data_IF_679918449073
#
_entry.id   IF_679918449073
#
_cell.length_a   1.000
_cell.length_b   1.000
_cell.length_c   1.000
_cell.angle_alpha   90.00
_cell.angle_beta   90.00
_cell.angle_gamma   90.00
#
_symmetry.space_group_name_H-M   'P 1'
#
loop_
_entity.id
_entity.type
_entity.pdbx_description
1 polymer ?
#
# COMPACT_ATOMS: atom_id res chain seq x y z
N UNK A 1 18.96 -13.11 -11.84
CA UNK A 1 19.18 -11.41 -12.81
C UNK A 1 17.43 -11.79 -13.15
N UNK A 2 16.51 -12.04 -12.71
CA UNK A 2 14.53 -11.88 -12.65
C UNK A 2 14.46 -10.90 -11.98
N UNK A 3 14.75 -9.91 -11.06
CA UNK A 3 13.86 -8.61 -10.69
C UNK A 3 13.57 -7.92 -11.95
N UNK A 4 14.00 -7.24 -12.58
CA UNK A 4 13.30 -6.62 -14.03
C UNK A 4 12.57 -6.81 -14.70
N UNK A 5 11.90 -8.10 -14.83
CA UNK A 5 11.10 -8.86 -15.28
C UNK A 5 9.51 -8.36 -14.55
N UNK A 6 9.53 -8.56 -12.98
CA UNK A 6 8.67 -8.84 -12.49
C UNK A 6 8.20 -7.30 -12.09
N UNK A 7 9.41 -6.09 -11.74
CA UNK A 7 9.32 -4.83 -11.70
C UNK A 7 8.41 -4.42 -13.49
N UNK A 8 8.82 -4.49 -14.23
CA UNK A 8 8.25 -4.01 -15.63
C UNK A 8 6.79 -4.81 -15.75
N UNK A 9 6.56 -5.93 -15.55
CA UNK A 9 4.98 -6.44 -15.30
C UNK A 9 4.33 -5.86 -14.37
N UNK A 10 4.70 -5.62 -13.09
CA UNK A 10 3.84 -4.58 -12.16
C UNK A 10 3.75 -3.34 -12.51
N UNK A 11 4.77 -2.56 -12.88
CA UNK A 11 4.61 -1.41 -13.33
C UNK A 11 3.62 -1.23 -14.50
N UNK A 12 3.63 -2.24 -15.45
CA UNK A 12 2.80 -2.26 -16.61
C UNK A 12 1.01 -2.56 -15.92
N UNK A 13 0.77 -3.19 -15.01
CA UNK A 13 -0.43 -3.43 -14.45
C UNK A 13 -0.82 -2.22 -13.65
N UNK A 14 0.01 -1.90 -12.49
CA UNK A 14 -0.59 -0.27 -12.52
C UNK A 14 -0.35 0.57 -12.88
N UNK A 15 -0.03 0.82 -14.13
CA UNK A 15 -0.17 1.84 -15.41
C UNK A 15 -1.59 1.82 -15.66
N UNK A 16 -2.22 0.22 -16.38
CA UNK A 16 -3.83 -0.12 -16.38
C UNK A 16 -4.47 0.50 -15.46
N UNK A 17 -3.97 -0.14 -14.45
CA UNK A 17 -5.41 0.18 -12.93
C UNK A 17 -5.08 1.78 -12.72
N UNK A 18 -4.04 2.44 -12.95
CA UNK A 18 -4.40 4.19 -12.57
C UNK A 18 -5.54 4.56 -14.01
N UNK A 19 -4.73 4.20 -15.39
CA UNK A 19 -6.26 4.45 -16.69
C UNK A 19 -7.68 4.07 -16.35
N UNK A 20 -7.78 2.54 -15.52
CA UNK A 20 -8.78 2.23 -14.74
C UNK A 20 -9.69 2.99 -14.19
N UNK A 21 -9.07 3.49 -12.58
CA UNK A 21 -9.06 4.50 -12.03
C UNK A 21 -9.95 6.02 -12.15
N UNK A 22 -9.06 5.99 -13.59
CA UNK A 22 -9.50 7.41 -14.11
C UNK A 22 -10.85 7.24 -14.62
N UNK A 23 -11.00 6.15 -15.45
CA UNK A 23 -12.39 5.98 -16.16
C UNK A 23 -13.34 5.57 -15.09
N UNK A 24 -13.06 4.80 -13.78
CA UNK A 24 -14.32 4.73 -12.63
C UNK A 24 -14.96 6.14 -12.05
N UNK A 25 -13.22 6.89 -11.85
CA UNK A 25 -13.85 8.35 -11.20
C UNK A 25 -14.70 9.36 -12.45
N UNK A 26 -14.52 8.93 -13.70
CA UNK A 26 -15.76 9.93 -14.84
C UNK A 26 -16.93 8.78 -14.62
N UNK A 27 -16.91 7.90 -14.47
CA UNK A 27 -18.16 7.16 -14.39
C UNK A 27 -19.29 7.13 -13.22
N UNK A 28 -18.14 7.35 -11.72
CA UNK A 28 -19.08 7.81 -10.81
C UNK A 28 -19.43 9.18 -10.74
N UNK A 29 -18.70 10.32 -11.65
CA UNK A 29 -19.03 11.83 -11.53
C UNK A 29 -19.96 11.77 -12.16
N UNK A 30 -19.90 10.95 -13.25
CA UNK A 30 -21.47 11.22 -14.00
C UNK A 30 -22.54 10.69 -13.62
N UNK A 31 -22.43 9.60 -13.07
CA UNK A 31 -23.77 9.01 -12.15
C UNK A 31 -23.99 10.22 -10.68
N UNK A 32 -23.51 10.41 -10.48
CA UNK A 32 -23.79 11.82 -9.18
C UNK A 32 -24.36 12.55 -9.98
N UNK A 33 -23.53 13.25 -10.92
CA UNK A 33 -24.17 14.57 -11.57
C UNK A 33 -25.66 14.85 -12.39
N UNK A 34 -25.96 13.17 -12.67
CA UNK A 34 -27.25 13.31 -13.30
C UNK A 34 -28.32 13.09 -12.41
N UNK A 35 -28.97 14.14 -11.01
CA UNK A 35 -29.37 14.59 -10.39
C UNK A 35 -30.31 14.17 -10.01
N UNK A 36 -31.25 12.86 -10.79
CA UNK A 36 -32.20 12.95 -10.55
C UNK A 36 -32.18 12.05 -9.13
N UNK A 37 -33.42 12.48 -8.61
CA UNK A 37 -34.12 12.03 -7.04
C UNK A 37 -33.81 10.25 -7.25
N UNK A 38 -34.23 9.50 -8.61
CA UNK A 38 -34.32 8.45 -8.81
C UNK A 38 -33.19 8.10 -9.38
N UNK A 39 -31.92 8.26 -9.48
CA UNK A 39 -30.71 7.71 -9.71
C UNK A 39 -30.73 5.95 -9.24
N UNK A 40 -30.42 5.27 -9.76
CA UNK A 40 -30.97 3.69 -9.32
C UNK A 40 -30.44 3.88 -8.72
N UNK A 41 -30.44 3.55 -7.15
CA UNK A 41 -29.63 2.86 -5.71
C UNK A 41 -28.95 1.85 -6.54
N UNK A 42 -29.25 0.88 -7.25
CA UNK A 42 -28.42 -0.10 -7.60
C UNK A 42 -27.52 0.73 -8.75
N UNK A 43 -27.62 1.13 -9.14
CA UNK A 43 -26.12 1.39 -10.24
C UNK A 43 -25.52 2.30 -9.48
N UNK A 44 -25.66 2.74 -8.25
CA UNK A 44 -24.19 3.31 -7.18
C UNK A 44 -23.59 2.49 -6.66
N UNK A 45 -24.80 1.30 -6.41
CA UNK A 45 -24.28 0.54 -5.36
C UNK A 45 -23.10 -0.18 -6.88
N UNK A 46 -23.45 -0.84 -7.66
CA UNK A 46 -22.74 -1.41 -8.61
C UNK A 46 -21.59 -0.56 -9.28
N UNK A 47 -21.15 0.57 -9.28
CA UNK A 47 -20.11 1.62 -9.31
C UNK A 47 -19.59 1.70 -8.25
N UNK A 48 -20.31 1.37 -6.90
CA UNK A 48 -19.43 1.43 -5.56
C UNK A 48 -18.76 0.28 -5.13
N UNK A 49 -19.10 -0.91 -5.89
CA UNK A 49 -18.57 -2.19 -5.33
C UNK A 49 -17.58 -2.59 -7.03
N UNK A 50 -17.85 -1.95 -7.68
CA UNK A 50 -16.65 -2.09 -8.89
C UNK A 50 -15.44 -1.31 -8.57
N UNK A 51 -15.70 -0.12 -7.77
CA UNK A 51 -14.54 0.81 -6.90
C UNK A 51 -14.03 0.10 -6.08
N UNK A 52 -14.44 -0.84 -5.31
CA UNK A 52 -13.78 -1.63 -4.35
C UNK A 52 -13.04 -2.73 -4.75
N UNK A 53 -14.03 -3.57 -5.75
CA UNK A 53 -13.08 -4.64 -6.48
C UNK A 53 -11.78 -4.08 -7.61
N UNK A 54 -11.91 -2.92 -7.73
CA UNK A 54 -10.87 -2.47 -8.40
C UNK A 54 -9.56 -1.95 -7.81
N UNK A 55 -9.71 -1.47 -5.92
CA UNK A 55 -8.85 -1.78 -5.28
C UNK A 55 -8.23 -3.03 -4.31
N UNK A 56 -9.17 -4.09 -4.35
CA UNK A 56 -8.36 -5.37 -4.01
C UNK A 56 -7.73 -5.84 -5.23
N UNK A 57 -8.20 -5.58 -6.61
CA UNK A 57 -6.66 -6.21 -7.56
C UNK A 57 -5.57 -5.68 -7.22
N UNK A 58 -5.41 -4.21 -7.18
CA UNK A 58 -4.24 -3.87 -6.63
C UNK A 58 -3.61 -4.40 -5.60
N UNK A 59 -4.22 -3.95 -4.29
CA UNK A 59 -3.37 -5.22 -3.65
C UNK A 59 -3.23 -6.53 -3.34
N UNK A 60 -3.77 -7.30 -4.77
CA UNK A 60 -3.67 -8.62 -4.88
C UNK A 60 -2.08 -8.68 -5.60
N UNK A 61 -2.12 -7.77 -6.80
CA UNK A 61 -0.66 -7.55 -7.69
C UNK A 61 0.32 -6.73 -6.83
N UNK A 62 -0.04 -5.96 -5.99
CA UNK A 62 1.19 -5.63 -4.80
C UNK A 62 1.41 -6.86 -4.23
N UNK A 63 0.92 -7.87 -3.33
CA UNK A 63 1.45 -8.66 -2.84
C UNK A 63 2.27 -10.02 -3.95
N UNK A 64 1.90 -10.07 -4.77
CA UNK A 64 2.46 -10.95 -5.61
C UNK A 64 3.95 -10.56 -6.14
N UNK A 65 4.20 -8.51 -6.26
CA UNK A 65 5.07 -8.20 -6.61
C UNK A 65 5.83 -8.16 -5.30
N UNK A 66 5.95 -8.13 -3.85
CA UNK A 66 6.47 -8.33 -2.64
C UNK A 66 6.74 -9.07 -2.68
N UNK A 67 6.13 -10.57 -3.21
CA UNK A 67 6.40 -11.68 -2.52
C UNK A 67 8.18 -12.38 -3.18
N UNK A 68 8.20 -11.57 -4.62
CA UNK A 68 9.23 -11.30 -5.77
C UNK A 68 10.34 -10.47 -5.40
N UNK A 69 10.29 -9.49 -4.83
CA UNK A 69 10.73 -7.93 -4.50
C UNK A 69 10.05 -6.92 -3.78
N UNK A 70 10.12 -7.61 -2.27
CA UNK A 70 9.54 -6.58 -1.22
C UNK A 70 10.20 -5.16 -1.37
N UNK A 71 11.85 -4.73 -1.33
CA UNK A 71 12.07 -3.84 -1.40
C UNK A 71 11.74 -2.45 -2.93
N UNK A 72 11.43 -3.20 -3.70
CA UNK A 72 10.83 -2.17 -4.74
C UNK A 72 9.33 -1.97 -4.46
N UNK A 73 8.60 -2.71 -4.15
CA UNK A 73 7.57 -2.36 -3.28
C UNK A 73 7.30 -1.07 -2.58
N UNK A 74 8.03 -1.85 -1.69
CA UNK A 74 8.25 -0.87 -0.07
C UNK A 74 8.99 0.87 -0.72
N UNK A 75 9.68 0.81 -1.85
CA UNK A 75 10.75 2.11 -2.23
C UNK A 75 9.79 2.80 -2.93
N UNK A 76 8.08 2.38 -2.96
CA UNK A 76 7.32 3.22 -4.08
C UNK A 76 7.82 3.78 -5.31
N UNK A 77 9.19 2.94 -5.76
CA UNK A 77 9.64 3.06 -7.48
C UNK A 77 8.70 3.02 -8.03
N UNK A 78 7.79 2.18 -8.21
CA UNK A 78 6.59 2.02 -9.11
C UNK A 78 5.50 3.90 -8.99
N UNK A 79 5.49 4.77 -8.77
CA UNK A 79 4.58 5.53 -8.36
C UNK A 79 5.94 7.19 -8.39
N UNK A 80 5.62 8.07 -8.95
CA UNK A 80 6.17 9.73 -8.62
C UNK A 80 7.08 9.74 -7.42
N UNK A 81 7.84 10.39 -7.56
CA UNK A 81 8.46 11.12 -6.28
C UNK A 81 7.74 11.85 -4.92
N UNK A 82 7.03 12.12 -5.31
CA UNK A 82 6.72 12.99 -4.51
C UNK A 82 5.10 12.39 -4.16
N UNK A 83 4.43 11.43 -4.41
CA UNK A 83 3.12 10.45 -3.88
C UNK A 83 4.26 9.68 -2.92
N UNK A 84 5.39 9.23 -3.20
CA UNK A 84 5.99 8.52 -2.20
C UNK A 84 6.34 8.94 -0.45
N UNK A 85 6.31 10.30 -0.60
CA UNK A 85 6.21 11.13 0.99
C UNK A 85 4.90 10.47 1.74
N UNK A 86 3.76 9.99 0.95
CA UNK A 86 2.44 9.77 1.74
C UNK A 86 2.76 7.67 2.07
N UNK A 87 3.80 7.21 1.56
CA UNK A 87 3.74 5.92 1.85
C UNK A 87 3.66 5.62 3.32
N UNK A 88 3.12 4.73 4.04
CA UNK A 88 3.30 3.85 4.89
C UNK A 88 3.40 2.31 5.05
N UNK A 89 4.27 1.61 4.94
CA UNK A 89 3.96 0.11 4.48
C UNK A 89 3.83 0.16 3.09
N UNK A 90 4.43 0.82 2.23
CA UNK A 90 4.02 0.39 0.61
C UNK A 90 2.87 0.95 0.32
N UNK A 91 1.96 1.79 1.34
CA UNK A 91 0.85 2.69 0.60
C UNK A 91 0.48 3.50 1.38
N UNK A 92 -1.31 4.08 1.26
CA UNK A 92 -1.73 4.81 2.01
C UNK A 92 -1.80 4.27 3.73
N UNK A 93 -1.52 5.31 4.70
CA UNK A 93 -2.40 5.16 5.81
C UNK A 93 -4.26 4.90 6.26
N UNK A 94 -4.78 3.67 6.18
CA UNK A 94 -6.33 3.76 6.16
C UNK A 94 -6.85 4.97 7.08
N UNK A 95 -6.02 5.48 8.13
CA UNK A 95 -6.82 6.36 9.31
C UNK A 95 -6.48 8.02 8.61
N UNK A 96 -5.76 7.58 8.17
CA UNK A 96 -5.20 8.85 7.38
C UNK A 96 -6.43 9.33 5.90
N UNK A 97 -6.43 8.33 5.44
CA UNK A 97 -7.47 8.29 4.12
C UNK A 97 -9.18 8.87 5.02
N UNK A 98 -9.20 7.70 5.98
CA UNK A 98 -10.33 8.12 6.70
C UNK A 98 -10.91 9.35 7.15
N UNK A 99 -9.55 10.60 7.19
CA UNK A 99 -9.54 11.43 8.36
C UNK A 99 -10.01 12.97 6.64
N UNK A 100 -9.44 11.85 5.36
CA UNK A 100 -9.81 12.88 4.16
C UNK A 100 -11.06 12.98 3.26
N UNK A 101 -11.75 11.79 3.95
CA UNK A 101 -12.96 11.44 3.04
C UNK A 101 -14.03 11.46 3.77
N UNK A 102 -14.11 11.55 5.25
CA UNK A 102 -15.18 12.03 6.10
C UNK A 102 -15.74 13.24 5.60
N UNK A 103 -14.67 14.09 5.96
CA UNK A 103 -15.83 15.53 5.17
C UNK A 103 -16.50 15.47 3.99
N UNK A 104 -16.16 14.86 3.23
CA UNK A 104 -16.56 14.68 1.68
C UNK A 104 -17.77 14.09 1.58
N UNK A 105 -18.25 13.46 2.72
CA UNK A 105 -19.83 12.92 3.01
C UNK A 105 -20.63 13.17 3.62
N UNK A 106 -20.55 14.21 4.28
CA UNK A 106 -21.96 15.19 4.64
C UNK A 106 -23.21 15.15 3.71
N UNK A 107 -24.32 14.88 4.21
CA UNK A 107 -24.60 14.76 5.85
C UNK A 107 -24.13 13.42 6.00
N UNK A 108 -23.99 12.89 7.12
CA UNK A 108 -24.02 11.62 7.55
C UNK A 108 -25.10 11.77 9.08
N UNK A 109 -25.41 10.69 9.23
CA UNK A 109 -26.64 10.17 10.20
C UNK A 109 -25.63 9.88 11.40
N UNK A 110 -26.31 10.45 12.95
CA UNK A 110 -24.99 10.59 13.90
C UNK A 110 -24.61 9.14 14.52
N UNK A 111 -25.62 8.10 14.62
CA UNK A 111 -25.07 6.64 13.98
C UNK A 111 -23.70 6.04 13.16
N UNK A 112 -24.05 6.81 11.80
CA UNK A 112 -23.48 6.67 11.01
C UNK A 112 -21.77 7.34 11.45
N UNK A 113 -22.01 8.33 11.77
CA UNK A 113 -20.36 9.10 12.42
C UNK A 113 -20.22 8.55 13.28
N UNK A 114 -20.73 7.62 14.37
CA UNK A 114 -20.19 7.50 15.55
C UNK A 114 -19.38 5.95 14.93
N UNK A 115 -19.90 5.37 14.16
CA UNK A 115 -19.27 4.17 13.45
C UNK A 115 -17.74 4.26 12.67
N UNK A 116 -18.31 5.66 11.81
CA UNK A 116 -16.80 6.07 11.39
C UNK A 116 -15.73 6.32 12.33
N UNK A 117 -16.07 7.47 12.81
CA UNK A 117 -15.28 7.80 14.53
C UNK A 117 -14.19 6.32 15.03
N UNK A 118 -15.20 5.43 15.34
CA UNK A 118 -14.54 3.89 16.13
C UNK A 118 -13.82 2.98 14.65
N UNK A 119 -13.90 2.90 13.77
CA UNK A 119 -13.58 2.44 12.53
C UNK A 119 -12.10 3.41 12.33
N UNK A 120 -11.99 4.53 12.25
CA UNK A 120 -11.19 5.27 12.44
C UNK A 120 -9.82 4.96 13.23
N UNK A 121 -10.55 4.98 14.45
CA UNK A 121 -9.64 4.22 15.54
C UNK A 121 -9.11 3.13 16.12
N UNK A 122 -10.20 2.10 15.45
CA UNK A 122 -9.43 0.93 15.24
C UNK A 122 -8.07 0.42 13.78
N UNK A 123 -8.58 1.32 12.71
CA UNK A 123 -8.00 1.28 11.89
C UNK A 123 -6.29 1.70 12.35
N UNK A 124 -6.72 2.99 13.54
CA UNK A 124 -5.52 3.97 13.71
C UNK A 124 -4.51 2.31 14.79
N UNK A 125 -4.95 1.97 15.66
CA UNK A 125 -4.97 1.10 16.42
C UNK A 125 -3.91 -0.21 15.94
N UNK A 126 -4.28 -0.64 14.18
CA UNK A 126 -3.67 -1.68 14.14
C UNK A 126 -2.23 -1.47 12.79
N UNK A 127 -2.75 -0.06 12.58
CA UNK A 127 -1.72 0.53 12.22
C UNK A 127 -0.29 1.24 12.85
N UNK A 128 -0.91 1.44 14.26
CA UNK A 128 0.43 1.47 15.28
C UNK A 128 0.79 0.22 15.69
N UNK A 129 0.25 -1.07 15.54
CA UNK A 129 0.60 -2.41 15.73
C UNK A 129 1.62 -2.66 14.52
N UNK A 130 1.25 -2.78 13.64
CA UNK A 130 2.06 -2.96 12.31
C UNK A 130 3.35 -1.86 12.23
N UNK A 131 3.00 -1.17 12.23
CA UNK A 131 4.77 0.02 12.16
C UNK A 131 5.65 -0.39 13.49
N UNK A 132 4.85 -0.61 15.07
CA UNK A 132 5.72 -1.53 15.51
C UNK A 132 6.95 -2.67 15.55
N UNK A 133 5.60 -3.29 14.87
CA UNK A 133 6.24 -5.21 14.32
C UNK A 133 7.07 -4.76 13.19
N UNK A 134 7.38 -3.93 12.33
CA UNK A 134 7.77 -3.23 11.30
C UNK A 134 9.47 -2.79 11.73
N UNK A 135 9.32 -1.87 13.00
CA UNK A 135 10.54 -1.08 13.52
C UNK A 135 11.20 -2.69 14.18
N UNK A 136 10.73 -3.47 14.80
CA UNK A 136 11.29 -4.52 15.81
C UNK A 136 11.75 -5.48 14.64
N UNK A 137 11.17 -5.71 13.61
CA UNK A 137 11.95 -6.39 12.25
C UNK A 137 12.91 -5.64 11.81
N UNK A 138 13.23 -4.16 11.32
CA UNK A 138 14.18 -3.47 11.58
C UNK A 138 15.53 -3.75 12.45
N UNK A 139 15.05 -3.50 13.65
CA UNK A 139 16.20 -3.39 14.63
C UNK A 139 16.66 -4.69 14.54
N UNK A 140 16.04 -5.85 14.38
CA UNK A 140 16.45 -7.68 14.50
C UNK A 140 17.25 -7.44 13.31
N UNK A 141 17.18 -6.91 12.72
CA UNK A 141 18.10 -7.24 11.04
C UNK A 141 19.10 -6.21 11.27
N UNK A 142 19.01 -5.20 11.88
CA UNK A 142 20.23 -4.60 12.21
C UNK A 142 21.06 -4.96 13.04
N UNK A 143 20.65 -6.16 14.37
CA UNK A 143 21.69 -6.46 15.35
C UNK A 143 22.37 -7.73 14.88
N UNK A 144 21.27 -8.45 13.54
CA UNK A 144 21.96 -9.47 12.76
C UNK A 144 22.96 -9.54 12.31
N UNK A 145 22.99 -8.11 11.46
CA UNK A 145 24.33 -7.48 10.51
C UNK A 145 25.07 -7.09 11.79
N UNK A 146 25.13 -6.94 12.62
CA UNK A 146 26.44 -6.44 13.30
C UNK A 146 26.65 -7.14 14.12
N UNK A 147 26.17 -8.32 14.60
CA UNK A 147 26.81 -10.02 15.28
C UNK A 147 27.29 -10.19 14.18
N UNK A 148 27.18 -10.26 12.93
CA UNK A 148 28.11 -11.06 12.36
C UNK A 148 29.31 -10.51 11.39
N UNK A 149 29.28 -8.98 12.04
CA UNK A 149 30.12 -7.84 11.85
C UNK A 149 31.20 -8.02 12.44
N UNK A 150 30.71 -8.63 14.01
CA UNK A 150 31.54 -8.98 15.21
C UNK A 150 32.48 -10.33 15.43
N UNK A 151 31.74 -11.30 14.55
CA UNK A 151 32.40 -12.97 14.80
C UNK A 151 33.27 -12.58 13.43
N UNK A 152 33.37 -11.50 12.54
CA UNK A 152 34.30 -11.55 11.52
C UNK A 152 35.56 -12.30 11.90
N UNK A 153 36.07 -12.20 13.14
CA UNK A 153 37.48 -12.45 13.15
C UNK A 153 37.51 -13.49 14.46
N UNK A 154 38.00 -15.01 14.56
CA UNK A 154 38.15 -15.58 14.57
C UNK A 154 38.11 -17.22 13.99
N UNK A 155 38.67 -17.33 12.93
CA UNK A 155 38.92 -18.91 12.73
C UNK A 155 40.55 -18.36 11.52
N UNK A 156 41.53 -18.04 12.54
CA UNK A 156 43.08 -18.74 12.06
C UNK A 156 43.03 -19.78 13.05
N UNK A 157 42.88 -20.78 12.43
CA UNK A 157 42.54 -22.00 13.38
C UNK A 157 41.95 -23.24 12.77
N UNK A 158 43.14 -24.54 11.88
CA UNK A 158 43.19 -25.56 11.74
C UNK A 158 41.83 -26.00 10.77
N UNK A 159 42.42 -26.65 9.76
CA UNK A 159 41.94 -27.74 8.54
C UNK A 159 41.56 -28.88 9.18
N UNK A 160 40.87 -29.08 8.40
CA UNK A 160 40.26 -30.18 8.44
C UNK A 160 38.84 -30.22 7.28
N UNK A 161 38.16 -29.63 6.62
CA UNK A 161 36.69 -29.23 5.94
C UNK A 161 36.16 -28.51 4.85
N UNK A 162 37.18 -28.33 3.69
CA UNK A 162 36.84 -28.14 2.23
C UNK A 162 35.49 -27.07 2.10
N UNK A 163 35.63 -26.98 0.80
CA UNK A 163 34.55 -26.04 0.13
C UNK A 163 33.22 -26.32 0.31
N UNK A 164 32.99 -27.12 1.39
CA UNK A 164 31.87 -27.69 2.06
C UNK A 164 31.06 -26.95 3.45
N UNK A 165 32.19 -26.55 3.90
CA UNK A 165 31.98 -25.30 5.28
C UNK A 165 31.90 -24.66 5.19
N UNK A 166 32.52 -23.54 3.66
CA UNK A 166 32.21 -21.94 3.02
C UNK A 166 30.84 -22.23 2.59
N UNK A 167 30.37 -23.35 1.69
CA UNK A 167 28.89 -23.21 1.49
C UNK A 167 27.71 -23.55 2.42
N UNK A 168 27.82 -24.42 3.49
CA UNK A 168 27.30 -24.29 4.68
C UNK A 168 26.80 -22.89 5.39
N UNK A 169 27.97 -22.12 5.70
CA UNK A 169 27.82 -20.76 6.12
C UNK A 169 26.76 -19.99 5.25
N UNK A 170 27.20 -20.03 3.84
CA UNK A 170 26.65 -19.20 3.10
C UNK A 170 25.32 -19.63 2.44
N UNK A 171 25.37 -20.99 3.04
CA UNK A 171 23.55 -20.96 2.70
C UNK A 171 22.92 -20.52 3.87
N UNK A 172 23.43 -20.92 4.90
CA UNK A 172 22.53 -20.62 6.68
C UNK A 172 22.44 -19.01 6.62
N UNK A 173 23.15 -18.26 5.92
CA UNK A 173 23.32 -16.72 6.14
C UNK A 173 22.16 -16.31 5.46
N UNK A 174 22.18 -16.63 3.91
CA UNK A 174 21.07 -16.62 3.11
C UNK A 174 19.31 -17.06 3.27
N UNK A 175 19.61 -18.55 4.03
CA UNK A 175 18.27 -18.82 4.78
C UNK A 175 17.55 -18.11 6.04
N UNK A 176 18.68 -17.10 6.26
CA UNK A 176 18.13 -16.28 7.61
C UNK A 176 17.82 -15.09 6.72
N UNK A 177 18.47 -14.92 5.46
CA UNK A 177 18.33 -13.56 5.01
C UNK A 177 16.56 -13.48 3.77
N UNK A 178 16.68 -14.37 3.78
CA UNK A 178 15.25 -15.03 2.79
C UNK A 178 14.29 -15.14 4.02
N UNK A 179 14.44 -15.31 5.12
CA UNK A 179 13.11 -15.52 5.44
C UNK A 179 12.79 -14.28 6.19
N UNK A 180 13.81 -13.03 6.52
CA UNK A 180 13.25 -11.93 6.84
C UNK A 180 12.78 -10.47 5.66
N UNK A 181 12.96 -11.17 4.20
CA UNK A 181 12.31 -11.15 3.33
C UNK A 181 10.79 -11.43 2.95
N UNK A 182 10.68 -12.85 2.98
CA UNK A 182 9.35 -13.25 3.60
C UNK A 182 8.88 -12.82 4.71
N UNK A 183 9.31 -12.05 6.05
CA UNK A 183 8.64 -11.61 6.90
C UNK A 183 8.17 -9.65 6.26
N UNK A 184 9.29 -9.65 5.51
CA UNK A 184 8.88 -8.30 5.40
C UNK A 184 8.07 -7.85 4.38
N UNK A 185 7.84 -9.24 3.60
CA UNK A 185 6.28 -8.76 2.52
C UNK A 185 5.33 -9.30 3.27
N UNK A 186 5.01 -10.15 4.02
CA UNK A 186 3.87 -10.23 5.50
C UNK A 186 3.43 -9.07 5.73
N UNK A 187 4.43 -8.01 5.82
CA UNK A 187 4.22 -7.08 6.78
C UNK A 187 3.47 -5.93 5.41
N UNK A 188 3.92 -5.72 4.26
CA UNK A 188 2.76 -5.30 3.10
C UNK A 188 1.72 -5.83 3.23
N UNK A 189 1.71 -7.21 3.08
CA UNK A 189 0.05 -8.01 2.81
C UNK A 189 -0.21 -7.79 4.02
N UNK A 190 -0.48 -7.29 5.02
CA UNK A 190 -0.70 -6.85 6.46
C UNK A 190 -1.41 -5.70 6.25
N UNK A 191 -0.25 -4.74 5.84
CA UNK A 191 -0.78 -3.63 5.32
C UNK A 191 -2.13 -3.11 3.98
N UNK A 192 -2.07 -4.01 3.44
CA UNK A 192 -3.05 -4.14 2.18
C UNK A 192 -4.11 -4.45 2.98
N UNK A 193 -4.02 -5.82 3.45
CA UNK A 193 -5.02 -6.36 4.36
C UNK A 193 -5.97 -5.11 4.97
N UNK A 194 -5.24 -4.50 5.70
CA UNK A 194 -5.79 -3.99 7.01
C UNK A 194 -7.00 -2.31 5.86
N UNK A 195 -5.83 -2.31 4.52
CA UNK A 195 -6.01 -1.23 3.64
C UNK A 195 -8.02 -1.79 3.42
N UNK A 196 -7.84 -2.79 2.48
CA UNK A 196 -9.00 -3.37 2.20
C UNK A 196 -9.75 -3.59 3.34
N UNK A 197 -10.05 -4.06 4.31
CA UNK A 197 -10.80 -4.23 5.54
C UNK A 197 -11.68 -3.05 5.83
N UNK A 198 -10.55 -1.93 6.11
CA UNK A 198 -10.81 -0.28 6.35
C UNK A 198 -11.98 0.24 4.96
N UNK A 199 -11.94 0.49 3.67
CA UNK A 199 -12.50 0.37 2.88
C UNK A 199 -14.28 -0.40 2.85
N UNK A 200 -13.89 -1.74 3.03
CA UNK A 200 -14.93 -2.52 2.77
C UNK A 200 -15.86 -2.20 4.42
N UNK A 201 -15.39 -1.92 5.27
CA UNK A 201 -16.20 -2.05 6.97
C UNK A 201 -16.15 -0.01 6.48
N UNK A 202 -16.23 1.20 6.20
CA UNK A 202 -16.20 2.08 5.47
C UNK A 202 -17.85 2.20 4.70
N UNK A 203 -17.84 1.18 3.54
CA UNK A 203 -18.40 0.97 2.68
C UNK A 203 -20.17 0.04 3.42
N UNK A 204 -19.88 -0.16 4.57
CA UNK A 204 -20.94 -1.17 5.01
C UNK A 204 -21.40 -0.40 5.73
N UNK A 205 -20.91 1.00 6.08
CA UNK A 205 -21.65 1.95 7.21
C UNK A 205 -21.82 3.13 6.12
N UNK A 206 -21.87 3.07 5.11
CA UNK A 206 -22.34 4.87 3.91
C UNK A 206 -23.93 3.58 2.98
N UNK A 207 -24.30 4.57 3.12
CA UNK A 207 -25.21 4.53 1.76
C UNK A 207 -25.00 4.23 0.69
N UNK A 208 -25.40 3.59 -0.51
CA UNK A 208 -25.03 3.23 -2.18
C UNK A 208 -24.51 4.81 -2.47
N UNK A 209 -25.25 5.60 -1.97
CA UNK A 209 -24.32 7.30 -2.52
C UNK A 209 -23.94 7.73 -1.96
N UNK A 210 -23.56 7.85 -0.39
CA UNK A 210 -22.70 8.48 0.05
C UNK A 210 -21.12 7.82 -0.14
N UNK A 211 -21.36 6.07 -0.54
CA UNK A 211 -19.89 5.37 -0.86
C UNK A 211 -19.51 5.83 -2.54
N UNK A 212 -20.26 6.08 -3.54
CA UNK A 212 -19.96 6.99 -4.33
C UNK A 212 -19.68 8.16 -4.75
N UNK A 213 -19.83 8.55 -3.65
CA UNK A 213 -19.43 10.10 -3.30
C UNK A 213 -17.91 9.97 -2.48
N UNK A 214 -18.16 8.79 -1.42
CA UNK A 214 -16.71 8.49 -0.97
C UNK A 214 -15.40 7.67 -2.27
N UNK A 215 -15.89 6.86 -2.83
CA UNK A 215 -14.73 6.81 -3.93
C UNK A 215 -14.55 7.57 -4.49
N UNK A 216 -15.54 8.56 -5.24
CA UNK A 216 -15.23 9.96 -5.92
C UNK A 216 -13.97 10.90 -5.63
N UNK A 217 -14.50 10.82 -4.32
CA UNK A 217 -13.70 12.04 -3.97
C UNK A 217 -11.98 11.33 -3.03
N UNK A 218 -12.25 9.74 -3.63
CA UNK A 218 -10.87 9.15 -3.09
C UNK A 218 -10.26 9.19 -4.74
N UNK A 219 -10.71 8.99 -5.81
CA UNK A 219 -10.21 8.88 -7.17
C UNK A 219 -9.89 10.38 -7.49
N UNK A 220 -10.49 11.25 -7.14
CA UNK A 220 -10.13 12.86 -7.25
C UNK A 220 -8.94 13.54 -6.01
N UNK A 221 -8.86 12.98 -4.87
CA UNK A 221 -7.92 12.95 -4.05
C UNK A 221 -6.36 12.42 -5.22
N UNK A 222 -6.36 11.37 -5.12
CA UNK A 222 -5.16 10.73 -6.42
C UNK A 222 -5.29 11.52 -7.65
N UNK A 223 -5.96 11.82 -8.09
CA UNK A 223 -5.60 12.53 -9.45
C UNK A 223 -4.89 14.08 -9.07
N UNK A 224 -5.41 14.67 -7.85
CA UNK A 224 -4.95 16.11 -7.64
C UNK A 224 -3.34 15.48 -7.21
N UNK A 225 -3.06 14.54 -5.97
CA UNK A 225 -1.87 14.34 -5.87
C UNK A 225 -0.73 14.06 -7.25
N UNK A 226 -1.13 13.06 -7.88
CA UNK A 226 -0.39 13.23 -9.03
C UNK A 226 -0.13 14.23 -9.99
N UNK A 227 -1.24 14.95 -10.24
CA UNK A 227 -0.96 16.59 -10.73
C UNK A 227 0.12 17.01 -10.07
N UNK A 228 -0.34 17.52 -8.79
CA UNK A 228 1.25 17.76 -7.91
C UNK A 228 2.51 17.57 -8.25
N UNK A 229 2.23 15.75 -7.85
CA UNK A 229 3.81 15.44 -8.05
C UNK A 229 4.20 15.93 -9.55
N UNK A 230 3.61 15.62 -10.85
CA UNK A 230 3.97 16.56 -12.28
C UNK A 230 4.05 17.45 -12.06
N UNK A 231 3.31 18.49 -11.23
CA UNK A 231 3.93 19.91 -11.21
C UNK A 231 5.69 20.22 -10.62
N UNK A 232 5.54 19.31 -9.89
CA UNK A 232 6.78 19.65 -8.93
C UNK A 232 8.17 19.18 -9.85
N UNK A 233 7.60 17.52 -10.05
CA UNK A 233 8.91 17.39 -11.51
C UNK A 233 9.30 18.60 -12.52
N UNK A 234 8.08 19.17 -13.38
CA UNK A 234 8.39 19.95 -14.13
C UNK A 234 8.79 21.34 -13.65
N UNK A 235 9.42 21.42 -12.26
CA UNK A 235 9.66 22.96 -12.22
C UNK A 235 11.64 22.96 -12.59
N UNK A 236 11.47 24.01 -12.84
CA UNK A 236 13.03 25.18 -13.55
C UNK A 236 13.71 24.40 -12.24
N UNK A 237 15.27 23.97 -12.60
CA UNK A 237 16.34 23.71 -11.91
C UNK A 237 16.81 25.30 -12.26
N UNK A 238 17.16 25.65 -11.29
CA UNK A 238 18.12 26.91 -11.18
C UNK A 238 19.69 26.10 -12.13
N UNK A 239 20.37 26.76 -12.87
CA UNK A 239 21.39 26.31 -12.95
C UNK A 239 22.66 26.75 -11.60
N UNK A 240 23.22 25.42 -11.41
CA UNK A 240 24.14 25.15 -10.19
C UNK A 240 25.48 25.82 -10.59
#
# INVERSE_FOLDING_TARGET
MLPAAVVAAFEIEHARWVEDQTRQTRELRAALQQQHPDTPEPRLRALAEAGLAHYDRMFLAKAAAARRDVFFVMSGAWRPAAERFFLWIAGFRPSDLLNVLAPQLEPLAEPQRAKVARLRQTARQAEDALSQGMDKLQQSLADSLLLSAATGQEEEGFDDGGAAGSYSYVARRMGGAMRRLEELAGFVEQADHLRQETLRNMYRILTPRQAAVGLLALGDYSQRLHALSTLWAARPREPV
#
